data_IF_488425222960
#
_entry.id   IF_488425222960
#
_cell.length_a   1.000
_cell.length_b   1.000
_cell.length_c   1.000
_cell.angle_alpha   90.00
_cell.angle_beta   90.00
_cell.angle_gamma   90.00
#
_symmetry.space_group_name_H-M   'P 1'
#
loop_
_entity.id
_entity.type
_entity.pdbx_description
1 polymer ?
#
# COMPACT_ATOMS: atom_id res chain seq x y z
N UNK A 1 -13.93 -16.43 18.04
CA UNK A 1 -12.83 -16.27 17.61
C UNK A 1 -13.06 -15.35 15.91
N UNK A 2 -12.25 -14.64 15.53
CA UNK A 2 -12.57 -13.59 14.35
C UNK A 2 -13.16 -14.30 13.52
N UNK A 3 -14.05 -15.70 13.33
CA UNK A 3 -14.90 -15.93 12.39
C UNK A 3 -16.32 -16.73 12.93
N UNK A 4 -16.54 -16.37 14.01
CA UNK A 4 -18.11 -16.40 14.83
C UNK A 4 -18.70 -14.88 14.09
N UNK A 5 -18.13 -13.52 14.46
CA UNK A 5 -19.30 -13.01 14.38
C UNK A 5 -19.89 -11.65 12.59
N UNK A 6 -19.78 -12.71 11.68
CA UNK A 6 -19.72 -12.16 10.37
C UNK A 6 -20.55 -13.35 9.36
N UNK A 7 -21.68 -13.37 9.79
CA UNK A 7 -22.20 -14.01 8.60
C UNK A 7 -22.42 -13.49 7.41
N UNK A 8 -21.17 -12.85 7.05
CA UNK A 8 -21.20 -12.35 5.83
C UNK A 8 -20.16 -13.78 4.85
N UNK A 9 -20.58 -14.19 3.94
CA UNK A 9 -19.79 -15.00 3.18
C UNK A 9 -18.23 -15.09 3.17
N UNK A 10 -17.84 -15.72 3.93
CA UNK A 10 -16.20 -15.74 4.08
C UNK A 10 -15.40 -16.14 3.10
N UNK A 11 -16.24 -16.63 2.02
CA UNK A 11 -15.45 -16.70 0.81
C UNK A 11 -15.29 -15.46 -0.08
N UNK A 12 -16.38 -14.64 -0.13
CA UNK A 12 -15.64 -13.51 -0.71
C UNK A 12 -14.59 -12.38 -0.25
N UNK A 13 -14.21 -12.49 0.89
CA UNK A 13 -13.67 -11.87 1.94
C UNK A 13 -12.21 -12.55 1.27
N UNK A 14 -12.43 -14.02 0.98
CA UNK A 14 -10.99 -14.59 0.78
C UNK A 14 -10.64 -14.44 -0.53
N UNK A 15 -12.01 -14.26 -1.93
CA UNK A 15 -11.87 -13.98 -2.96
C UNK A 15 -10.80 -12.50 -3.25
N UNK A 16 -12.11 -11.72 -2.32
CA UNK A 16 -10.78 -10.23 -2.37
C UNK A 16 -9.32 -10.30 -1.82
N UNK A 17 -9.35 -10.64 -0.89
CA UNK A 17 -7.81 -10.81 -0.10
C UNK A 17 -7.08 -11.72 -1.89
N UNK A 18 -7.44 -12.35 -2.17
CA UNK A 18 -6.88 -13.51 -3.29
C UNK A 18 -6.23 -12.30 -4.58
N UNK A 19 -7.32 -11.71 -4.69
CA UNK A 19 -7.04 -10.37 -5.87
C UNK A 19 -5.57 -9.72 -5.41
N UNK A 20 -6.08 -8.97 -4.04
CA UNK A 20 -4.58 -8.17 -3.34
C UNK A 20 -3.38 -9.26 -3.47
N UNK A 21 -3.30 -10.31 -3.30
CA UNK A 21 -2.19 -10.83 -3.06
C UNK A 21 -1.87 -11.03 -4.67
N UNK A 22 -2.61 -11.71 -5.90
CA UNK A 22 -1.77 -11.35 -7.15
C UNK A 22 -1.44 -10.07 -7.61
N UNK A 23 -2.45 -8.90 -7.31
CA UNK A 23 -1.63 -7.90 -7.58
C UNK A 23 -0.61 -7.45 -7.06
N UNK A 24 0.07 -8.36 -6.10
CA UNK A 24 1.16 -8.21 -4.99
C UNK A 24 2.48 -8.77 -5.97
N UNK A 25 2.07 -10.43 -6.45
CA UNK A 25 2.76 -11.12 -7.02
C UNK A 25 3.30 -10.10 -8.44
N UNK A 26 2.54 -10.18 -9.04
CA UNK A 26 2.36 -9.45 -10.35
C UNK A 26 3.34 -7.97 -10.55
N UNK A 27 3.40 -7.01 -9.18
CA UNK A 27 4.25 -6.35 -9.21
C UNK A 27 5.76 -6.84 -9.06
N UNK A 28 6.11 -7.75 -7.72
CA UNK A 28 7.05 -7.86 -8.24
C UNK A 28 7.92 -8.27 -9.04
N UNK A 29 6.74 -9.40 -10.02
CA UNK A 29 7.42 -10.27 -11.52
C UNK A 29 7.81 -8.64 -12.31
N UNK A 30 6.91 -7.58 -12.47
CA UNK A 30 7.10 -6.41 -12.76
C UNK A 30 8.33 -5.90 -12.88
N UNK A 31 8.68 -6.07 -11.41
CA UNK A 31 9.76 -5.00 -11.06
C UNK A 31 11.09 -5.95 -11.45
N UNK A 32 10.86 -7.31 -10.87
CA UNK A 32 12.24 -8.41 -11.36
C UNK A 32 12.79 -8.30 -12.71
N UNK A 33 11.29 -8.39 -13.51
CA UNK A 33 11.66 -7.84 -15.10
C UNK A 33 12.53 -6.99 -15.49
N UNK A 34 11.62 -5.36 -14.98
CA UNK A 34 12.19 -4.47 -15.51
C UNK A 34 13.61 -4.05 -15.46
N UNK A 35 14.56 -4.02 -16.10
CA UNK A 35 16.14 -3.45 -15.86
C UNK A 35 16.27 -1.83 -15.86
N UNK A 36 15.08 -1.01 -16.01
CA UNK A 36 15.39 0.46 -15.26
C UNK A 36 14.08 0.94 -14.61
N UNK A 37 13.88 1.06 -13.39
CA UNK A 37 13.09 1.51 -12.82
C UNK A 37 13.49 2.48 -12.38
N UNK A 38 12.53 3.82 -12.83
CA UNK A 38 12.59 5.11 -12.13
C UNK A 38 12.13 5.17 -10.67
N UNK A 39 12.72 4.71 -9.53
CA UNK A 39 12.23 4.61 -8.13
C UNK A 39 11.24 6.08 -7.93
N UNK A 40 11.70 7.27 -7.99
CA UNK A 40 10.41 8.10 -7.58
C UNK A 40 9.66 8.02 -8.05
N UNK A 41 9.11 7.70 -9.50
CA UNK A 41 8.05 7.79 -10.47
C UNK A 41 7.05 6.48 -10.47
N UNK A 42 7.97 4.78 -9.69
CA UNK A 42 7.06 3.99 -9.12
C UNK A 42 6.73 3.97 -8.20
N UNK A 43 7.27 5.07 -7.25
CA UNK A 43 6.92 4.96 -5.61
C UNK A 43 5.18 6.07 -5.41
N UNK A 44 5.56 7.30 -6.81
CA UNK A 44 3.74 8.08 -7.10
C UNK A 44 3.18 7.11 -7.41
N UNK A 45 3.60 7.04 -8.77
CA UNK A 45 2.33 6.02 -9.34
C UNK A 45 1.56 4.81 -8.35
N UNK A 46 2.59 4.24 -7.35
CA UNK A 46 2.24 3.11 -6.11
C UNK A 46 1.36 3.94 -5.40
N UNK A 47 1.61 4.95 -4.31
CA UNK A 47 1.02 6.12 -4.01
C UNK A 47 -0.33 6.26 -4.25
N UNK A 48 -0.18 6.55 -5.36
CA UNK A 48 -1.29 7.41 -6.17
C UNK A 48 -2.54 6.41 -6.53
N UNK A 49 -2.24 5.04 -6.61
CA UNK A 49 -2.69 4.09 -7.22
C UNK A 49 -3.73 3.47 -5.62
N UNK A 50 -3.06 3.62 -4.75
CA UNK A 50 -3.27 3.09 -3.05
C UNK A 50 -4.32 4.09 -2.69
N UNK A 51 -3.79 5.30 -2.99
CA UNK A 51 -4.95 6.44 -2.23
C UNK A 51 -6.16 6.25 -3.20
N UNK A 52 -5.93 6.39 -4.50
CA UNK A 52 -7.01 6.12 -5.59
C UNK A 52 -8.25 5.12 -5.07
N UNK A 53 -7.77 3.63 -4.95
CA UNK A 53 -8.52 2.39 -4.88
C UNK A 53 -8.84 2.53 -3.32
N UNK A 54 -8.23 2.94 -2.27
CA UNK A 54 -9.13 3.22 -1.20
C UNK A 54 -10.41 4.35 -0.81
N UNK A 55 -10.20 5.22 -1.45
CA UNK A 55 -10.99 6.10 -2.00
C UNK A 55 -12.30 6.03 -2.88
N UNK A 56 -11.79 5.31 -3.35
CA UNK A 56 -13.18 4.41 -4.65
C UNK A 56 -14.00 3.62 -3.36
N UNK A 57 -13.07 2.51 -3.02
CA UNK A 57 -14.03 1.77 -2.32
C UNK A 57 -14.60 2.19 -1.11
N UNK A 58 -14.08 3.38 -0.08
CA UNK A 58 -14.88 4.04 0.56
C UNK A 58 -15.93 5.10 0.06
N UNK A 59 -15.67 5.21 -1.33
CA UNK A 59 -17.18 5.41 -1.86
C UNK A 59 -17.89 5.49 -1.95
N UNK A 60 -17.91 3.56 -2.35
CA UNK A 60 -18.60 2.28 -2.96
C UNK A 60 -19.35 1.86 -1.43
N UNK A 61 -20.37 2.45 -0.82
CA UNK A 61 -21.12 1.81 0.31
C UNK A 61 -21.99 0.25 0.49
N UNK A 62 -22.01 -0.03 -1.27
CA UNK A 62 -22.67 -1.27 -1.44
C UNK A 62 -21.54 -2.18 -1.53
N UNK A 63 -20.45 -2.15 -2.07
CA UNK A 63 -19.29 -2.82 -2.52
C UNK A 63 -19.57 -4.63 -2.22
N UNK A 64 -20.49 -5.00 -1.51
CA UNK A 64 -20.29 -6.36 -1.48
C UNK A 64 -20.59 -6.52 -3.04
N UNK A 65 -19.14 -6.98 -3.66
CA UNK A 65 -19.14 -7.97 -4.39
C UNK A 65 -19.11 -7.62 -5.92
N UNK A 66 -19.13 -6.52 -6.04
CA UNK A 66 -18.43 -5.57 -7.53
C UNK A 66 -17.61 -6.12 -8.00
N UNK A 67 -17.22 -5.87 -9.22
CA UNK A 67 -15.80 -6.63 -9.66
C UNK A 67 -14.91 -5.31 -9.51
N UNK A 68 -15.87 -3.96 -9.76
CA UNK A 68 -14.95 -3.09 -9.22
C UNK A 68 -13.99 -3.38 -8.17
N UNK A 69 -13.97 -4.03 -7.09
CA UNK A 69 -13.32 -4.18 -5.67
C UNK A 69 -12.45 -5.30 -5.76
N UNK A 70 -12.54 -6.03 -6.64
CA UNK A 70 -11.11 -7.01 -7.02
C UNK A 70 -10.39 -5.85 -8.28
N UNK A 71 -10.71 -5.21 -9.25
CA UNK A 71 -9.62 -4.38 -9.39
C UNK A 71 -9.27 -3.27 -8.59
N UNK A 72 -9.66 -2.72 -7.79
CA UNK A 72 -9.15 -1.97 -6.75
C UNK A 72 -7.85 -2.50 -6.13
N UNK A 73 -8.47 -3.71 -5.14
CA UNK A 73 -7.75 -4.29 -4.59
C UNK A 73 -6.06 -5.04 -5.07
N UNK A 74 -6.37 -5.67 -6.44
CA UNK A 74 -5.55 -6.20 -7.39
C UNK A 74 -4.40 -4.69 -7.39
N UNK A 75 -5.12 -3.50 -7.69
CA UNK A 75 -3.88 -2.43 -7.88
C UNK A 75 -3.70 -2.10 -6.52
N UNK A 76 -4.44 -2.13 -5.26
CA UNK A 76 -3.65 -1.69 -4.04
C UNK A 76 -2.36 -2.93 -3.47
N UNK A 77 -2.56 -4.00 -3.93
CA UNK A 77 -1.40 -4.90 -3.99
C UNK A 77 -0.20 -4.63 -4.80
N UNK A 78 -0.52 -4.67 -5.93
CA UNK A 78 0.27 -3.83 -6.64
C UNK A 78 1.10 -2.85 -6.89
N UNK A 79 0.69 -1.86 -6.13
CA UNK A 79 1.04 -0.18 -5.32
C UNK A 79 1.68 -0.21 -4.43
N UNK A 80 1.64 -1.22 -3.10
CA UNK A 80 2.45 -1.67 -1.94
C UNK A 80 3.45 -1.96 -2.13
N UNK A 81 3.56 -3.29 -3.04
CA UNK A 81 4.84 -3.74 -3.43
C UNK A 81 5.42 -3.37 -4.15
N UNK A 82 4.98 -2.59 -5.19
CA UNK A 82 5.98 -1.70 -6.30
C UNK A 82 6.79 -0.75 -5.17
N UNK A 83 5.43 0.24 -4.20
CA UNK A 83 6.02 1.40 -3.36
C UNK A 83 7.49 0.32 -1.97
N UNK A 84 7.56 -1.07 -1.70
CA UNK A 84 7.77 -1.45 -0.66
C UNK A 84 9.48 -2.07 -1.16
N UNK A 85 9.32 -1.79 -2.25
CA UNK A 85 10.71 -2.68 -3.30
C UNK A 85 11.22 -1.51 -3.96
N UNK A 86 10.51 -0.52 -4.04
CA UNK A 86 11.53 0.18 -4.67
C UNK A 86 11.90 1.29 -3.51
N UNK A 87 11.20 1.54 -2.29
CA UNK A 87 11.77 1.78 -0.67
C UNK A 87 13.04 0.96 -0.46
N UNK A 88 13.08 -0.20 -0.99
CA UNK A 88 14.21 -1.17 -0.29
C UNK A 88 15.59 -0.73 -1.19
N UNK A 89 15.08 -1.18 -2.41
CA UNK A 89 16.17 -0.39 -3.47
C UNK A 89 16.95 0.72 -3.24
N UNK A 90 16.36 2.16 -3.04
CA UNK A 90 16.46 3.43 -2.43
C UNK A 90 17.47 3.07 -1.74
N UNK A 91 16.90 2.66 -1.02
CA UNK A 91 17.62 2.40 0.65
C UNK A 91 19.60 1.73 0.41
N UNK A 92 19.24 0.24 -0.05
CA UNK A 92 20.45 -0.05 -0.30
C UNK A 92 21.08 0.54 -1.32
N UNK A 93 20.90 1.68 -2.08
CA UNK A 93 21.88 1.88 -3.28
C UNK A 93 22.21 3.06 -2.59
N UNK A 94 21.76 3.96 -1.65
CA UNK A 94 22.00 5.23 -0.33
C UNK A 94 23.04 4.70 0.00
N UNK A 95 22.74 3.29 1.10
CA UNK A 95 23.96 3.17 2.27
C UNK A 95 24.83 2.52 2.06
N UNK A 96 26.04 3.24 2.76
CA UNK A 96 27.48 2.30 2.16
C UNK A 96 26.80 0.63 2.57
N UNK A 97 27.96 -0.45 1.96
CA UNK A 97 27.90 -1.58 2.02
C UNK A 97 28.39 -2.05 3.78
N UNK A 98 29.35 -1.28 4.39
CA UNK A 98 29.29 -1.14 6.04
C UNK A 98 28.14 -1.56 6.88
N UNK A 99 27.39 -0.17 5.86
CA UNK A 99 26.40 0.08 7.47
C UNK A 99 24.86 -0.32 7.20
N UNK A 100 24.65 -1.16 5.73
CA UNK A 100 23.73 -1.70 5.08
C UNK A 100 22.36 -2.54 5.61
N UNK A 101 23.45 -3.59 6.22
CA UNK A 101 22.86 -4.29 7.29
C UNK A 101 21.82 -4.15 8.29
N UNK A 102 22.60 -3.25 9.17
CA UNK A 102 22.68 -2.12 10.61
C UNK A 102 21.27 -1.27 10.32
N UNK A 103 21.40 -0.37 8.78
CA UNK A 103 20.39 0.25 8.21
C UNK A 103 18.78 -0.42 7.74
N UNK A 104 19.22 -1.72 7.09
CA UNK A 104 18.18 -2.34 6.32
C UNK A 104 17.29 -2.70 7.97
N UNK A 105 18.07 -3.61 8.94
CA UNK A 105 17.49 -3.84 9.97
C UNK A 105 16.42 -2.64 10.98
N UNK A 106 16.80 -1.72 10.96
CA UNK A 106 16.13 -0.62 11.56
C UNK A 106 14.90 -0.01 10.67
N UNK A 107 15.00 -0.17 9.11
CA UNK A 107 13.91 0.10 8.79
C UNK A 107 13.13 -1.17 8.77
N UNK A 108 13.55 -2.29 8.31
CA UNK A 108 12.57 -3.18 8.28
C UNK A 108 11.62 -3.70 10.11
N UNK A 109 12.30 -3.14 10.90
CA UNK A 109 11.73 -3.51 12.11
C UNK A 109 10.56 -2.58 12.72
N UNK A 110 11.47 -0.92 11.53
CA UNK A 110 9.85 0.18 11.71
C UNK A 110 8.89 -0.41 11.16
N UNK A 111 9.23 -0.79 9.92
CA UNK A 111 8.25 -1.38 8.79
C UNK A 111 6.92 -2.48 9.37
N UNK A 112 7.95 -3.29 9.98
CA UNK A 112 7.07 -4.61 10.28
C UNK A 112 5.99 -3.69 11.92
N UNK A 113 6.52 -3.38 12.39
CA UNK A 113 5.82 -2.31 13.72
C UNK A 113 4.69 -1.38 13.03
N UNK A 114 5.08 -1.01 12.13
CA UNK A 114 3.73 0.18 11.12
C UNK A 114 2.55 -1.11 10.85
N UNK A 115 3.14 -2.48 10.53
CA UNK A 115 1.26 -3.44 10.10
C UNK A 115 0.81 -3.32 11.33
N UNK A 116 1.06 -3.99 12.26
CA UNK A 116 0.30 -4.09 13.69
C UNK A 116 -0.20 -2.74 14.13
N UNK A 117 0.75 -1.83 14.21
CA UNK A 117 -0.43 -0.58 14.60
C UNK A 117 -1.31 0.31 13.56
N UNK A 118 -1.13 -0.06 12.48
CA UNK A 118 -2.34 0.23 11.19
C UNK A 118 -3.42 -0.10 11.30
N UNK A 119 -3.13 -1.79 11.37
CA UNK A 119 -3.83 -2.68 11.52
C UNK A 119 -5.20 -2.28 13.18
N UNK A 120 -4.29 -2.05 14.19
CA UNK A 120 -5.31 -1.36 15.10
C UNK A 120 -6.05 -0.22 14.96
N UNK A 121 -5.23 0.74 14.03
CA UNK A 121 -5.68 1.96 14.39
C UNK A 121 -7.06 1.95 12.92
N UNK A 122 -6.85 1.30 12.37
CA UNK A 122 -8.12 1.13 11.05
C UNK A 122 -9.40 -0.14 11.64
N UNK A 123 -9.07 -0.83 12.22
CA UNK A 123 -9.92 -1.73 13.35
C UNK A 123 -10.57 -0.86 14.06
N UNK A 124 -10.15 0.39 15.13
CA UNK A 124 -10.62 1.05 15.77
C UNK A 124 -11.74 1.71 14.89
N UNK A 125 -10.87 2.45 13.76
CA UNK A 125 -12.07 3.30 12.93
C UNK A 125 -13.09 2.55 12.75
N UNK A 126 -12.80 1.45 12.40
CA UNK A 126 -13.77 0.39 11.32
C UNK A 126 -14.63 0.14 12.32
N UNK A 127 -14.90 -0.06 13.80
CA UNK A 127 -15.46 -0.33 15.13
C UNK A 127 -16.38 0.70 15.46
N UNK A 128 -15.67 2.04 15.27
CA UNK A 128 -16.32 3.38 15.88
C UNK A 128 -17.35 3.90 14.67
N UNK A 129 -16.93 3.92 13.59
CA UNK A 129 -17.34 4.58 12.07
C UNK A 129 -17.62 3.61 10.90
N UNK A 130 -17.43 2.52 10.84
CA UNK A 130 -17.59 1.37 9.73
C UNK A 130 -16.62 1.19 9.12
N UNK A 131 -16.10 0.62 7.96
CA UNK A 131 -15.14 -0.04 7.35
C UNK A 131 -15.22 1.20 6.31
N UNK A 132 -15.94 1.89 5.44
CA UNK A 132 -15.69 2.93 4.57
C UNK A 132 -14.92 4.14 5.32
N UNK A 133 -15.31 4.50 6.34
CA UNK A 133 -14.39 5.58 7.09
C UNK A 133 -12.67 5.07 7.46
N UNK A 134 -12.99 3.82 7.79
CA UNK A 134 -11.44 3.27 7.90
C UNK A 134 -10.56 3.58 6.53
N UNK A 135 -11.06 3.19 5.34
CA UNK A 135 -10.72 2.97 4.19
C UNK A 135 -10.30 4.21 4.02
N UNK A 136 -11.92 5.31 3.58
CA UNK A 136 -11.49 6.85 3.97
C UNK A 136 -10.11 7.56 4.02
N UNK A 137 -9.94 6.99 5.48
CA UNK A 137 -8.74 7.79 6.52
C UNK A 137 -7.54 7.03 5.66
N UNK A 138 -7.52 5.66 5.62
CA UNK A 138 -6.02 5.29 5.15
C UNK A 138 -5.95 5.39 3.49
N UNK A 139 -7.00 6.08 2.78
CA UNK A 139 -6.35 6.58 1.65
C UNK A 139 -6.12 8.19 1.41
N UNK A 140 -6.53 8.57 2.52
CA UNK A 140 -6.20 10.41 2.74
C UNK A 140 -4.91 10.12 3.27
N UNK A 141 -4.15 9.10 4.39
CA UNK A 141 -2.65 9.70 4.81
C UNK A 141 -2.12 9.12 3.51
N UNK A 142 -2.22 7.89 2.75
CA UNK A 142 -1.50 7.37 1.56
C UNK A 142 -1.34 8.79 0.46
N UNK A 143 -2.40 8.98 0.42
CA UNK A 143 -2.14 10.47 -0.82
C UNK A 143 -1.58 11.70 0.19
N UNK A 144 -1.93 11.97 1.09
CA UNK A 144 -0.93 13.25 2.14
C UNK A 144 -0.06 12.94 1.65
N UNK A 145 0.53 11.37 2.31
CA UNK A 145 2.63 10.91 1.98
C UNK A 145 2.70 11.39 0.68
N UNK A 146 2.02 10.62 0.01
CA UNK A 146 1.94 11.07 -2.13
C UNK A 146 2.40 12.73 -1.89
N UNK A 147 1.44 13.49 -1.48
CA UNK A 147 1.52 14.62 -1.51
C UNK A 147 3.20 15.24 -0.74
N UNK A 148 3.39 14.95 0.07
CA UNK A 148 4.36 15.29 0.75
C UNK A 148 5.90 14.92 -0.12
N UNK A 149 5.90 13.21 -0.92
CA UNK A 149 6.60 13.20 -1.15
C UNK A 149 7.11 13.78 -2.62
N UNK A 150 5.80 14.05 -3.54
CA UNK A 150 5.70 15.21 -4.29
C UNK A 150 6.39 16.62 -3.49
N UNK A 151 5.96 17.45 -3.13
CA UNK A 151 6.61 18.37 -2.81
C UNK A 151 8.21 18.76 -1.78
N UNK A 152 8.65 17.22 -1.49
CA UNK A 152 9.90 17.44 -1.06
C UNK A 152 10.62 16.56 -2.36
N UNK A 153 10.30 16.24 -3.49
CA UNK A 153 11.23 15.88 -4.69
C UNK A 153 10.89 16.74 -5.63
N UNK A 154 9.73 17.82 -5.90
CA UNK A 154 9.95 19.06 -6.69
C UNK A 154 11.13 20.00 -6.49
N UNK A 155 11.81 20.23 -5.24
CA UNK A 155 13.05 21.23 -5.75
C UNK A 155 14.55 20.40 -6.14
N UNK A 156 14.66 18.90 -6.29
CA UNK A 156 15.09 18.49 -7.23
C UNK A 156 15.09 18.70 -8.60
N UNK A 157 13.79 18.45 -9.03
CA UNK A 157 13.52 18.49 -10.54
C UNK A 157 13.87 19.66 -11.26
N UNK A 158 14.05 20.76 -11.07
CA UNK A 158 14.25 22.19 -11.14
C UNK A 158 15.57 22.38 -11.12
N UNK A 159 16.58 21.83 -10.79
CA UNK A 159 18.04 22.38 -10.59
C UNK A 159 18.71 21.55 -11.52
N UNK A 160 18.03 20.52 -12.52
CA UNK A 160 18.87 19.49 -13.47
C UNK A 160 18.35 20.29 -15.08
#
# INVERSE_FOLDING_TARGET
>A
GARDVLRIGSEGFGALMASLGVGSVCAGLVLAFRRRVDPIRTMLVGAGGLALADIALALSPRANFTPLAFVLLFGAGFAAVSLTATANTAIQSRVPDALRGRVMSVYLTAFAASVPLGGLFAGALARAWGAPFALATGGLLSGLALLLALWRLRPAALAG
#
